data_IF_366099633978
#
_entry.id   IF_366099633978
#
_cell.length_a   1.000
_cell.length_b   1.000
_cell.length_c   1.000
_cell.angle_alpha   90.00
_cell.angle_beta   90.00
_cell.angle_gamma   90.00
#
_symmetry.space_group_name_H-M   'P 1'
#
loop_
_entity.id
_entity.type
_entity.pdbx_description
1 polymer ?
#
# COMPACT_ATOMS: atom_id res chain seq x y z
N UNK A 1 -0.27 -8.33 -18.82
CA UNK A 1 0.58 -7.04 -18.35
C UNK A 1 1.13 -7.57 -17.00
N UNK A 2 2.60 -7.48 -16.96
CA UNK A 2 3.20 -8.16 -16.12
C UNK A 2 3.92 -7.20 -14.36
N UNK A 3 4.03 -7.93 -13.45
CA UNK A 3 4.66 -6.87 -12.10
C UNK A 3 6.03 -6.23 -12.93
N UNK A 4 6.89 -7.09 -13.65
CA UNK A 4 8.32 -6.35 -13.46
C UNK A 4 8.19 -5.07 -14.51
N UNK A 5 6.75 -4.89 -15.41
CA UNK A 5 6.18 -3.28 -16.27
C UNK A 5 6.40 -2.51 -15.16
N UNK A 6 6.28 -2.49 -13.67
CA UNK A 6 5.96 -1.44 -12.70
C UNK A 6 7.05 -0.50 -12.53
N UNK A 7 8.71 -1.26 -13.09
CA UNK A 7 9.69 -0.09 -13.10
C UNK A 7 9.45 0.52 -13.80
N UNK A 8 8.83 0.55 -14.80
CA UNK A 8 8.45 1.82 -16.10
C UNK A 8 7.64 3.09 -15.19
N UNK A 9 6.30 2.25 -14.30
CA UNK A 9 5.34 3.16 -13.19
C UNK A 9 6.71 3.76 -12.18
N UNK A 10 7.42 2.92 -11.59
CA UNK A 10 8.45 3.38 -10.48
C UNK A 10 9.08 4.94 -10.93
N UNK A 11 9.47 4.92 -11.71
CA UNK A 11 10.51 5.79 -12.41
C UNK A 11 10.22 7.22 -12.78
N UNK A 12 8.42 7.13 -13.03
CA UNK A 12 7.73 8.36 -13.58
C UNK A 12 7.02 9.30 -12.01
N UNK A 13 8.40 9.45 -11.28
CA UNK A 13 7.95 10.84 -10.74
C UNK A 13 7.80 12.43 -10.51
N UNK A 14 6.81 12.51 -10.42
CA UNK A 14 6.43 13.99 -10.83
C UNK A 14 6.75 15.00 -10.18
N UNK A 15 7.39 14.77 -9.13
CA UNK A 15 7.63 16.02 -7.65
C UNK A 15 8.63 15.39 -6.58
N UNK A 16 9.04 16.07 -6.02
CA UNK A 16 9.93 16.16 -4.45
C UNK A 16 10.85 15.33 -4.47
N UNK A 17 11.53 14.63 -5.56
CA UNK A 17 12.78 13.81 -5.49
C UNK A 17 14.58 14.72 -4.68
N UNK A 18 14.67 15.56 -5.56
CA UNK A 18 15.63 16.52 -4.61
C UNK A 18 15.24 17.81 -4.68
N UNK A 19 13.97 18.17 -4.96
CA UNK A 19 13.52 19.94 -4.76
C UNK A 19 12.38 19.64 -3.83
N UNK A 20 12.86 20.72 -3.02
CA UNK A 20 11.41 21.35 -1.64
C UNK A 20 11.14 22.65 -2.28
N UNK A 21 9.67 22.45 -1.62
CA UNK A 21 9.21 23.92 -1.59
C UNK A 21 9.70 24.80 -0.29
N UNK A 22 9.87 26.11 -1.17
CA UNK A 22 10.04 27.26 -0.29
C UNK A 22 10.06 27.28 1.12
N UNK A 23 8.60 26.65 1.69
CA UNK A 23 7.97 27.06 3.12
C UNK A 23 8.36 25.03 3.61
N UNK A 24 8.99 24.73 2.72
CA UNK A 24 9.23 23.00 3.50
C UNK A 24 10.94 23.84 4.85
N UNK A 25 10.38 22.95 6.14
CA UNK A 25 11.44 23.23 7.11
C UNK A 25 12.85 22.96 6.66
N UNK A 26 13.50 21.86 5.82
CA UNK A 26 14.82 21.57 5.03
C UNK A 26 15.07 22.46 4.26
N UNK A 27 14.48 23.50 3.36
CA UNK A 27 14.46 24.40 2.58
C UNK A 27 16.29 24.89 2.59
N UNK A 28 16.57 25.41 3.65
CA UNK A 28 17.68 26.09 3.35
C UNK A 28 18.91 25.09 3.99
N UNK A 29 18.37 23.64 4.66
CA UNK A 29 19.51 22.91 4.95
C UNK A 29 19.76 22.12 4.09
N UNK A 30 21.42 22.24 4.22
CA UNK A 30 22.13 21.93 2.72
C UNK A 30 22.49 19.69 2.71
N UNK A 31 22.50 19.67 4.64
CA UNK A 31 23.23 18.08 4.99
C UNK A 31 21.91 17.81 4.57
N UNK A 32 20.36 18.40 4.62
CA UNK A 32 18.71 17.51 5.09
C UNK A 32 18.43 17.25 2.72
N UNK A 33 19.16 18.01 2.14
CA UNK A 33 19.21 18.50 0.96
C UNK A 33 19.77 17.28 0.22
N UNK A 34 20.96 16.88 0.67
CA UNK A 34 22.08 16.03 0.23
C UNK A 34 21.72 14.69 0.66
N UNK A 35 20.89 14.56 1.90
CA UNK A 35 20.52 13.36 2.18
C UNK A 35 19.35 12.95 1.72
N UNK A 36 18.43 13.65 1.34
CA UNK A 36 17.11 13.51 0.32
C UNK A 36 17.43 13.40 -1.28
N UNK A 37 18.59 13.70 -1.97
CA UNK A 37 19.34 13.25 -2.75
C UNK A 37 19.64 11.97 -2.85
N UNK A 38 20.68 11.41 -1.84
CA UNK A 38 20.88 10.03 -1.69
C UNK A 38 19.23 9.10 -1.56
N UNK A 39 18.58 9.34 -1.35
CA UNK A 39 17.66 8.56 -1.21
C UNK A 39 16.66 8.47 -2.60
N UNK A 40 16.90 9.57 -3.06
CA UNK A 40 16.38 9.89 -4.56
C UNK A 40 17.11 8.23 -4.90
N UNK A 41 18.41 8.90 -5.44
CA UNK A 41 19.51 8.14 -6.30
C UNK A 41 19.25 6.56 -5.76
N UNK A 42 19.02 5.76 -4.58
CA UNK A 42 18.85 4.38 -4.25
C UNK A 42 17.46 4.25 -4.87
N UNK A 43 16.45 4.92 -4.65
CA UNK A 43 14.84 4.77 -5.20
C UNK A 43 15.17 4.61 -6.96
N UNK A 44 15.89 5.17 -7.24
CA UNK A 44 15.80 5.51 -9.05
C UNK A 44 16.80 4.02 -9.27
N UNK A 45 17.46 3.62 -8.79
CA UNK A 45 18.20 2.73 -8.92
C UNK A 45 17.79 1.44 -8.65
N UNK A 46 16.70 1.33 -8.48
CA UNK A 46 16.01 0.11 -7.88
C UNK A 46 15.56 -0.62 -8.80
N UNK A 47 15.69 -2.28 -9.22
CA UNK A 47 15.01 -2.76 -10.26
C UNK A 47 14.16 -3.76 -9.59
N UNK A 48 13.12 -4.09 -10.50
CA UNK A 48 12.54 -5.61 -9.57
C UNK A 48 13.13 -6.48 -9.68
N UNK A 49 12.76 -7.27 -8.69
CA UNK A 49 13.29 -8.86 -8.36
C UNK A 49 15.26 -8.51 -7.33
N UNK A 50 14.98 -7.60 -7.56
CA UNK A 50 16.67 -6.63 -7.07
C UNK A 50 16.16 -6.88 -5.34
N UNK A 51 16.65 -7.20 -3.90
CA UNK A 51 16.80 -6.70 -2.62
C UNK A 51 16.74 -5.13 -2.74
N UNK A 52 15.91 -4.87 -1.74
CA UNK A 52 15.87 -3.42 -1.97
C UNK A 52 17.17 -2.87 -0.80
N UNK A 53 17.94 -1.94 -1.29
CA UNK A 53 19.10 -1.53 -0.79
C UNK A 53 19.04 -1.19 0.92
N UNK A 54 19.82 -1.68 1.92
CA UNK A 54 19.74 -1.16 2.99
C UNK A 54 20.34 0.18 3.61
N UNK A 55 19.92 1.00 4.15
CA UNK A 55 19.44 2.17 4.66
C UNK A 55 20.61 2.83 5.65
N UNK A 56 21.65 2.80 6.12
CA UNK A 56 22.28 3.20 7.06
C UNK A 56 21.85 4.59 7.39
N UNK A 57 20.64 4.54 8.65
CA UNK A 57 19.86 5.93 9.17
C UNK A 57 21.30 6.69 10.02
N UNK A 58 20.78 8.07 10.08
CA UNK A 58 21.40 8.90 10.92
C UNK A 58 21.18 8.81 12.77
N UNK A 59 21.89 9.30 13.57
CA UNK A 59 21.48 9.00 14.97
C UNK A 59 20.08 9.83 14.72
N UNK A 60 20.65 11.24 14.47
CA UNK A 60 19.65 12.13 14.08
C UNK A 60 18.13 11.71 13.96
N UNK A 61 17.68 11.11 12.26
CA UNK A 61 17.05 10.53 11.88
C UNK A 61 16.29 9.25 12.81
N UNK A 62 17.59 8.27 13.41
CA UNK A 62 16.81 7.36 14.66
C UNK A 62 15.79 8.56 15.43
N UNK A 63 16.31 8.98 15.89
CA UNK A 63 15.92 9.98 17.23
C UNK A 63 14.71 10.70 16.92
N UNK A 64 14.33 11.33 15.97
CA UNK A 64 13.01 12.14 15.08
C UNK A 64 12.19 10.43 15.29
N UNK A 65 12.47 9.56 14.09
CA UNK A 65 11.23 8.13 13.92
C UNK A 65 10.78 8.11 15.58
N UNK A 66 12.01 8.04 16.42
CA UNK A 66 11.56 7.16 17.97
C UNK A 66 10.42 8.10 19.17
N UNK A 67 10.82 9.92 18.52
CA UNK A 67 9.58 10.79 19.10
C UNK A 67 8.51 10.26 18.36
N UNK A 68 8.59 10.14 17.45
CA UNK A 68 7.34 9.75 16.44
C UNK A 68 6.28 8.27 16.72
N UNK A 69 7.57 7.81 16.47
CA UNK A 69 6.73 5.94 17.29
C UNK A 69 6.59 6.12 18.79
N UNK A 70 7.08 6.87 19.61
CA UNK A 70 6.43 6.67 20.85
C UNK A 70 5.44 7.39 21.50
N UNK A 71 4.80 8.53 20.68
CA UNK A 71 4.10 9.37 20.51
C UNK A 71 2.88 9.13 19.96
N UNK A 72 3.09 8.19 18.80
CA UNK A 72 1.97 7.58 18.36
C UNK A 72 1.32 6.23 18.97
N UNK A 73 2.30 5.58 19.49
CA UNK A 73 2.31 4.08 20.02
C UNK A 73 1.67 4.47 21.47
N UNK A 74 1.41 5.44 21.67
CA UNK A 74 0.75 5.58 23.22
C UNK A 74 -0.96 5.74 22.91
N UNK A 75 -1.48 6.48 21.07
CA UNK A 75 -2.58 6.53 21.17
C UNK A 75 -3.18 5.08 20.44
N UNK A 76 -2.40 4.21 20.11
CA UNK A 76 -3.08 3.70 19.48
C UNK A 76 -3.78 2.43 20.21
N UNK A 77 -3.96 2.15 21.48
CA UNK A 77 -4.93 1.37 21.80
C UNK A 77 -6.36 1.44 22.43
N UNK A 78 -6.10 3.23 21.99
CA UNK A 78 -8.03 3.69 21.76
C UNK A 78 -8.02 4.69 20.79
N UNK A 79 -7.40 4.53 19.43
CA UNK A 79 -8.03 5.07 18.67
C UNK A 79 -7.58 3.87 17.21
N UNK A 80 -6.48 2.84 16.89
CA UNK A 80 -6.12 2.01 16.10
C UNK A 80 -7.38 1.20 15.58
N UNK A 81 -7.59 0.81 14.56
CA UNK A 81 -8.78 -0.57 14.42
C UNK A 81 -7.40 -1.60 15.00
N UNK A 82 -8.68 -2.43 15.32
CA UNK A 82 -8.23 -3.84 15.32
C UNK A 82 -6.93 -4.84 14.71
N UNK A 83 -7.23 -4.68 14.01
CA UNK A 83 -6.48 -5.24 13.08
C UNK A 83 -4.82 -4.62 12.83
N UNK A 84 -4.78 -3.02 12.77
CA UNK A 84 -3.42 -2.73 13.14
C UNK A 84 -2.85 -2.97 13.70
N UNK A 85 -3.38 -3.57 15.28
CA UNK A 85 -3.41 -3.47 16.58
C UNK A 85 -2.73 -4.82 16.65
N UNK A 86 -3.34 -5.52 15.94
CA UNK A 86 -2.69 -7.47 16.02
C UNK A 86 -1.53 -7.14 15.36
N UNK A 87 -1.77 -6.60 14.06
CA UNK A 87 -0.37 -6.37 13.46
C UNK A 87 1.38 -5.66 13.89
N UNK A 88 1.05 -4.90 14.79
CA UNK A 88 1.67 -4.09 14.79
C UNK A 88 2.65 -4.87 15.43
N UNK A 89 2.60 -6.10 16.75
CA UNK A 89 3.67 -6.43 17.59
C UNK A 89 3.70 -6.68 16.70
N UNK A 90 3.66 -8.17 15.28
CA UNK A 90 4.07 -8.61 14.55
C UNK A 90 5.15 -7.89 13.62
N UNK A 91 5.02 -6.76 13.33
CA UNK A 91 5.96 -5.72 13.07
C UNK A 91 7.08 -5.48 13.88
N UNK A 92 6.86 -5.32 14.89
CA UNK A 92 8.10 -4.87 16.30
C UNK A 92 9.30 -6.53 15.71
N UNK A 93 8.40 -7.78 16.14
CA UNK A 93 8.95 -8.62 16.04
C UNK A 93 9.70 -9.22 15.21
N UNK A 94 9.26 -8.67 13.91
CA UNK A 94 9.76 -9.23 12.38
C UNK A 94 10.53 -8.35 11.49
N UNK A 95 10.01 -6.97 11.64
CA UNK A 95 10.39 -5.65 11.25
C UNK A 95 11.37 -4.94 11.46
N UNK A 96 11.64 -4.75 13.17
CA UNK A 96 11.82 -4.17 14.15
C UNK A 96 11.44 -2.82 13.85
N UNK A 97 10.17 -2.53 14.31
CA UNK A 97 9.69 -1.21 14.79
C UNK A 97 9.71 -1.16 16.26
N UNK A 98 10.41 -0.49 16.37
CA UNK A 98 11.26 0.05 17.47
C UNK A 98 11.53 1.27 17.67
N UNK A 99 10.96 2.21 18.94
CA UNK A 99 11.40 3.60 19.13
C UNK A 99 13.36 3.76 18.85
N UNK A 100 13.91 2.96 19.09
CA UNK A 100 15.37 3.24 18.41
C UNK A 100 15.79 2.49 17.47
N UNK A 101 14.74 2.23 17.10
CA UNK A 101 15.22 1.59 15.06
C UNK A 101 14.19 2.05 14.17
N UNK A 102 14.73 2.42 13.06
CA UNK A 102 14.09 2.42 11.83
C UNK A 102 14.08 1.23 11.21
N UNK A 103 12.76 0.71 11.08
CA UNK A 103 12.48 -0.30 9.88
C UNK A 103 13.27 -0.43 8.33
N UNK A 104 13.98 -1.58 8.28
CA UNK A 104 14.27 -1.57 6.68
C UNK A 104 13.13 -1.98 5.99
N UNK A 105 12.88 -1.33 4.99
CA UNK A 105 11.85 -1.24 3.84
C UNK A 105 12.52 -3.13 3.16
N UNK A 106 13.46 -3.48 2.99
CA UNK A 106 13.15 -5.21 2.19
C UNK A 106 13.20 -5.99 3.67
N UNK A 107 13.12 -5.97 5.20
CA UNK A 107 12.88 -6.90 5.95
C UNK A 107 11.00 -6.31 6.22
N UNK A 108 10.69 -5.11 5.83
CA UNK A 108 9.15 -4.88 5.44
C UNK A 108 8.61 -5.29 4.05
N UNK A 109 9.22 -5.70 3.07
CA UNK A 109 8.83 -6.13 2.05
C UNK A 109 8.76 -7.56 1.92
N UNK A 110 10.15 -8.36 2.37
CA UNK A 110 9.63 -9.81 3.04
C UNK A 110 8.52 -10.10 3.59
N UNK A 111 7.62 -9.79 4.93
CA UNK A 111 6.78 -9.42 5.56
C UNK A 111 5.50 -8.90 4.95
N UNK A 112 5.39 -7.97 4.25
CA UNK A 112 4.57 -7.20 2.77
C UNK A 112 4.96 -6.53 1.88
N UNK A 113 4.50 -7.01 0.93
CA UNK A 113 5.44 -6.98 -0.35
C UNK A 113 5.01 -4.99 -0.78
N UNK A 114 6.49 -4.46 -0.35
CA UNK A 114 6.34 -2.88 -0.86
C UNK A 114 7.48 -2.94 -1.70
N UNK A 115 7.35 -1.45 -2.22
CA UNK A 115 8.98 -0.66 -3.43
C UNK A 115 9.07 0.36 -3.09
N UNK A 116 9.82 1.03 -2.61
CA UNK A 116 10.63 1.96 -2.75
C UNK A 116 10.48 2.96 -3.54
N UNK A 117 9.71 4.04 -3.55
CA UNK A 117 9.36 5.20 -4.47
C UNK A 117 9.97 6.84 -4.08
N UNK A 118 10.89 7.66 -5.11
CA UNK A 118 11.92 8.98 -4.92
C UNK A 118 10.87 9.56 -5.07
N UNK A 119 9.52 9.56 -4.55
CA UNK A 119 8.53 10.91 -4.23
C UNK A 119 7.42 10.33 -4.85
N UNK A 120 6.52 11.65 -5.10
CA UNK A 120 5.04 11.25 -6.17
C UNK A 120 4.91 11.03 -6.86
N UNK A 121 4.10 9.43 -7.27
CA UNK A 121 3.81 9.21 -8.68
C UNK A 121 2.80 9.76 -9.02
N UNK A 122 2.26 9.70 -10.40
CA UNK A 122 1.15 9.92 -10.97
C UNK A 122 -0.22 8.83 -9.96
N UNK A 123 -1.10 9.34 -9.65
CA UNK A 123 -2.29 8.36 -9.20
C UNK A 123 -2.52 7.63 -10.36
N UNK A 124 -2.51 7.50 -11.60
CA UNK A 124 -2.16 6.17 -12.33
C UNK A 124 -1.49 5.40 -12.16
N UNK A 125 -0.13 5.70 -11.99
CA UNK A 125 1.34 4.88 -12.04
C UNK A 125 0.49 4.50 -10.34
N UNK A 126 0.70 5.01 -9.11
CA UNK A 126 0.39 4.52 -7.82
C UNK A 126 -0.36 3.56 -7.93
N UNK A 127 -1.79 3.55 -8.28
CA UNK A 127 -3.14 2.75 -8.46
C UNK A 127 -2.35 1.88 -9.36
N UNK A 128 -1.78 1.71 -10.08
CA UNK A 128 -1.13 0.26 -11.01
C UNK A 128 0.38 -0.90 -10.16
N UNK A 129 0.79 0.22 -9.26
CA UNK A 129 1.27 -1.10 -8.10
C UNK A 129 0.21 -1.62 -7.42
N UNK A 130 -0.78 -0.89 -7.08
CA UNK A 130 -1.52 -1.55 -6.13
C UNK A 130 -2.66 -2.87 -6.99
N UNK A 131 -2.37 -2.95 -7.96
CA UNK A 131 -3.15 -3.71 -8.33
C UNK A 131 -2.18 -4.83 -8.85
N UNK A 132 -1.16 -5.08 -8.28
CA UNK A 132 -0.13 -6.32 -8.22
C UNK A 132 0.19 -6.47 -6.69
N UNK A 133 -0.49 -5.35 -5.60
CA UNK A 133 -0.59 -5.33 -4.24
C UNK A 133 1.22 -5.25 -3.76
N UNK A 134 1.49 -4.12 -4.67
CA UNK A 134 2.94 -3.55 -4.50
C UNK A 134 2.45 -2.34 -3.80
N UNK A 135 2.70 -1.84 -2.64
CA UNK A 135 1.93 -0.32 -2.06
C UNK A 135 3.92 0.74 -2.29
N UNK A 136 3.99 1.66 -2.81
CA UNK A 136 4.94 2.46 -2.78
C UNK A 136 4.60 3.49 -2.01
N UNK A 137 5.59 2.89 -0.85
CA UNK A 137 6.18 3.92 0.32
C UNK A 137 7.07 5.22 0.19
N UNK A 138 6.52 6.12 0.45
CA UNK A 138 7.71 7.53 1.26
C UNK A 138 7.36 7.38 2.32
N UNK A 139 7.99 7.87 3.14
CA UNK A 139 8.67 8.18 4.88
C UNK A 139 8.18 9.53 5.39
N UNK A 140 7.01 10.06 5.36
CA UNK A 140 6.01 11.56 6.24
C UNK A 140 4.61 11.31 6.38
N UNK A 141 3.92 11.70 7.84
CA UNK A 141 3.29 11.26 8.56
C UNK A 141 2.70 12.78 8.74
N UNK A 142 1.23 13.17 9.02
CA UNK A 142 0.82 14.33 9.90
C UNK A 142 -0.95 13.65 10.24
N UNK A 143 -1.16 14.30 11.79
CA UNK A 143 -2.42 13.98 11.92
C UNK A 143 -3.20 15.26 12.67
N UNK A 144 -4.65 15.30 12.94
CA UNK A 144 -6.16 15.86 13.52
C UNK A 144 -7.37 15.92 13.50
N UNK A 145 -7.75 16.87 14.55
CA UNK A 145 -8.89 16.18 15.31
C UNK A 145 -10.59 17.01 14.76
N UNK A 146 -10.70 17.90 13.75
CA UNK A 146 -11.22 18.70 13.89
C UNK A 146 -12.56 18.26 12.72
N UNK A 147 -12.53 16.44 12.88
CA UNK A 147 -12.84 16.46 11.18
C UNK A 147 -14.82 16.28 11.64
N UNK A 148 -15.08 15.90 10.42
CA UNK A 148 -16.81 15.42 10.09
C UNK A 148 -16.71 14.48 9.41
N UNK A 149 -17.37 13.29 10.27
CA UNK A 149 -17.44 11.70 9.67
C UNK A 149 -18.91 11.05 8.90
N UNK A 150 -18.50 10.56 7.70
CA UNK A 150 -19.59 10.31 6.93
C UNK A 150 -19.58 8.65 6.70
N UNK A 151 -20.64 8.35 6.36
CA UNK A 151 -20.37 7.12 5.92
C UNK A 151 -19.56 6.69 4.60
N UNK A 152 -18.77 5.92 4.04
CA UNK A 152 -17.79 5.62 3.06
C UNK A 152 -19.52 4.92 1.67
N UNK A 153 -19.31 5.73 0.70
CA UNK A 153 -19.67 5.45 -0.95
C UNK A 153 -18.88 6.48 -1.56
N UNK A 154 -18.31 5.26 -2.04
CA UNK A 154 -17.11 5.67 -3.07
C UNK A 154 -17.62 6.71 -4.84
N UNK A 155 -19.36 6.66 -5.09
CA UNK A 155 -19.89 7.42 -5.78
C UNK A 155 -19.80 8.77 -4.99
N UNK A 156 -19.96 9.55 -3.94
CA UNK A 156 -19.96 10.33 -3.29
C UNK A 156 -18.69 10.80 -2.92
N UNK A 157 -17.91 10.18 -2.18
CA UNK A 157 -16.38 9.72 -1.76
C UNK A 157 -15.32 10.53 -3.38
N UNK A 158 -15.31 10.09 -4.32
CA UNK A 158 -14.52 10.60 -5.18
C UNK A 158 -14.75 11.88 -6.10
N UNK A 159 -15.85 12.73 -5.30
CA UNK A 159 -16.00 13.99 -5.63
C UNK A 159 -15.48 15.25 -4.33
N UNK A 160 -15.04 14.40 -3.01
CA UNK A 160 -14.53 14.61 -2.18
C UNK A 160 -12.90 15.84 -2.63
N UNK A 161 -12.84 16.90 -1.99
CA UNK A 161 -11.60 17.54 -2.10
C UNK A 161 -10.69 17.01 -1.36
N UNK A 162 -9.65 16.76 -1.68
CA UNK A 162 -8.59 16.43 -0.89
C UNK A 162 -7.39 17.24 -0.49
N UNK A 163 -7.17 17.81 0.90
CA UNK A 163 -6.93 18.63 1.50
C UNK A 163 -5.45 18.14 1.60
N UNK A 164 -4.20 18.76 0.84
CA UNK A 164 -2.67 18.36 0.97
C UNK A 164 -2.11 18.96 2.04
N UNK A 165 -2.38 20.28 2.60
CA UNK A 165 -1.65 21.35 3.17
C UNK A 165 -2.10 21.20 4.72
N UNK A 166 -3.46 20.80 5.33
CA UNK A 166 -4.54 21.14 6.48
C UNK A 166 -5.06 19.42 6.73
N UNK A 167 -5.70 19.50 7.92
CA UNK A 167 -6.48 18.40 8.09
C UNK A 167 -7.75 18.29 7.17
N UNK A 168 -8.30 16.83 6.90
CA UNK A 168 -9.28 16.61 5.74
C UNK A 168 -10.68 17.15 6.83
N UNK A 169 -11.24 17.94 5.72
CA UNK A 169 -12.49 18.08 6.37
C UNK A 169 -13.99 16.96 6.85
N UNK A 170 -13.89 16.31 5.87
CA UNK A 170 -14.75 14.87 6.29
C UNK A 170 -13.51 13.84 6.12
N UNK A 171 -13.52 12.78 6.79
CA UNK A 171 -13.59 11.32 6.92
C UNK A 171 -14.61 10.04 6.71
N UNK A 172 -14.38 9.17 5.82
CA UNK A 172 -15.02 8.54 5.72
C UNK A 172 -14.72 6.89 6.27
N UNK A 173 -15.95 6.50 7.02
CA UNK A 173 -16.26 5.23 7.64
C UNK A 173 -17.03 4.36 7.10
N UNK A 174 -16.15 2.97 7.18
CA UNK A 174 -16.64 1.49 6.43
C UNK A 174 -16.92 0.57 7.44
N UNK A 175 -18.75 0.11 7.55
CA UNK A 175 -18.67 -0.67 8.98
C UNK A 175 -17.22 -2.49 8.40
N UNK A 176 -16.82 -2.48 7.62
CA UNK A 176 -15.74 -3.53 7.85
C UNK A 176 -14.68 -3.41 6.14
N UNK A 177 -13.41 -3.82 6.30
CA UNK A 177 -13.27 -4.12 5.37
C UNK A 177 -13.75 -4.73 4.28
N UNK A 178 -14.79 -5.73 4.48
CA UNK A 178 -15.43 -6.25 3.35
C UNK A 178 -16.31 -5.84 2.62
N UNK A 179 -17.16 -4.76 3.65
CA UNK A 179 -17.91 -4.02 3.19
C UNK A 179 -17.43 -3.01 2.19
N UNK A 180 -16.25 -2.36 2.97
CA UNK A 180 -15.80 -1.20 2.30
C UNK A 180 -15.06 -1.67 0.46
N UNK A 181 -14.70 -3.55 0.53
CA UNK A 181 -14.46 -4.18 -0.52
C UNK A 181 -15.56 -4.22 -1.87
N UNK A 182 -16.98 -4.26 -1.28
CA UNK A 182 -17.18 -5.21 -2.15
C UNK A 182 -18.35 -3.12 -2.27
N UNK A 183 -18.18 -2.55 -1.91
CA UNK A 183 -18.29 -1.18 -2.38
C UNK A 183 -17.58 -0.93 -3.24
N UNK A 184 -16.39 -0.53 -3.33
CA UNK A 184 -15.05 -0.42 -4.54
C UNK A 184 -15.21 -1.44 -5.70
N UNK A 185 -15.92 -2.63 -5.43
CA UNK A 185 -16.22 -3.86 -6.24
C UNK A 185 -17.28 -3.23 -7.63
N UNK A 186 -18.21 -3.06 -6.94
CA UNK A 186 -19.77 -2.23 -7.25
C UNK A 186 -19.26 -0.69 -8.13
N UNK A 187 -18.51 -0.25 -7.36
CA UNK A 187 -18.02 1.08 -8.16
C UNK A 187 -17.34 1.56 -9.36
N UNK A 188 -16.32 0.08 -9.06
CA UNK A 188 -15.57 -0.01 -10.84
C UNK A 188 -16.16 -0.61 -11.79
N UNK A 189 -17.46 -1.13 -11.54
CA UNK A 189 -18.35 -1.59 -12.91
C UNK A 189 -18.81 -0.28 -13.40
N UNK A 190 -18.68 0.73 -12.45
CA UNK A 190 -19.58 2.11 -13.26
C UNK A 190 -18.47 3.15 -14.10
N UNK A 191 -17.29 2.34 -14.26
CA UNK A 191 -15.74 2.86 -14.15
C UNK A 191 -16.00 2.12 -16.10
N UNK A 192 -15.79 3.28 -16.82
CA UNK A 192 -16.22 3.04 -18.79
C UNK A 192 -14.52 2.21 -19.29
N UNK A 193 -15.36 1.15 -19.42
CA UNK A 193 -14.13 0.13 -20.53
C UNK A 193 -14.07 -0.38 -21.05
N UNK A 194 -13.91 -0.99 -22.17
CA UNK A 194 -14.45 -2.28 -23.39
C UNK A 194 -14.00 -3.53 -22.65
N UNK A 195 -13.07 -3.76 -21.59
CA UNK A 195 -12.58 -5.25 -20.79
C UNK A 195 -12.61 -4.90 -19.84
N UNK A 196 -12.92 -6.52 -18.84
CA UNK A 196 -12.38 -6.51 -17.58
C UNK A 196 -11.19 -7.19 -17.55
N UNK A 197 -10.56 -7.03 -15.82
CA UNK A 197 -9.25 -7.10 -15.72
C UNK A 197 -9.17 -8.36 -14.41
N UNK A 198 -8.60 -9.56 -14.67
CA UNK A 198 -8.16 -10.40 -13.22
C UNK A 198 -6.82 -10.26 -12.75
N UNK A 199 -6.60 -10.46 -11.59
CA UNK A 199 -5.30 -10.51 -11.37
C UNK A 199 -4.79 -12.26 -11.05
N UNK A 200 -4.36 -12.77 -11.47
CA UNK A 200 -3.57 -13.76 -11.56
C UNK A 200 -2.00 -13.76 -10.28
N UNK A 201 -2.45 -14.54 -9.18
CA UNK A 201 -1.11 -14.42 -8.14
C UNK A 201 -0.16 -15.29 -8.60
N UNK A 202 -0.36 -16.54 -9.13
CA UNK A 202 0.63 -17.30 -9.22
C UNK A 202 1.67 -16.96 -10.78
N UNK A 203 1.29 -16.09 -11.63
CA UNK A 203 2.46 -15.34 -12.52
C UNK A 203 2.40 -14.05 -12.22
N UNK A 204 1.89 -13.49 -11.12
CA UNK A 204 1.73 -11.91 -10.65
C UNK A 204 1.76 -11.10 -11.68
N UNK A 205 1.08 -11.53 -12.30
CA UNK A 205 -0.09 -10.72 -14.03
C UNK A 205 -1.26 -10.34 -13.90
N UNK A 206 -2.02 -9.38 -14.72
CA UNK A 206 -3.01 -8.75 -15.28
C UNK A 206 -3.45 -9.53 -16.53
N UNK A 207 -4.13 -10.19 -16.33
CA UNK A 207 -5.21 -11.15 -17.70
C UNK A 207 -5.95 -10.14 -17.82
N UNK A 208 -6.35 -9.84 -19.28
CA UNK A 208 -7.85 -8.92 -19.95
C UNK A 208 -8.28 -9.76 -20.29
N UNK A 209 -9.53 -9.81 -19.68
CA UNK A 209 -10.69 -10.27 -19.69
C UNK A 209 -11.74 -9.73 -20.95
N UNK A 210 -11.23 -9.70 -22.20
CA UNK A 210 -11.51 -9.23 -24.08
C UNK A 210 -12.09 -9.98 -24.47
N UNK A 211 -12.43 -11.39 -24.42
CA UNK A 211 -12.70 -12.67 -25.37
C UNK A 211 -13.25 -13.72 -24.32
N UNK A 212 -14.59 -14.56 -25.47
CA UNK A 212 -14.50 -15.99 -24.16
C UNK A 212 -13.84 -16.38 -23.88
N UNK A 213 -12.60 -16.69 -24.40
CA UNK A 213 -11.14 -17.96 -24.36
C UNK A 213 -10.63 -17.63 -23.03
N UNK A 214 -10.18 -15.89 -22.43
CA UNK A 214 -9.97 -15.61 -21.51
C UNK A 214 -10.88 -15.92 -20.29
N UNK A 215 -12.51 -15.43 -20.41
CA UNK A 215 -13.58 -15.69 -19.55
C UNK A 215 -13.67 -17.46 -19.23
N UNK A 216 -13.57 -17.85 -19.93
CA UNK A 216 -13.43 -19.64 -19.93
C UNK A 216 -12.31 -20.42 -19.66
N UNK A 217 -11.29 -19.58 -19.42
CA UNK A 217 -9.83 -19.59 -18.38
C UNK A 217 -10.40 -20.07 -16.91
N UNK A 218 -10.75 -18.58 -16.91
CA UNK A 218 -10.75 -18.17 -15.14
C UNK A 218 -12.10 -18.94 -14.62
N UNK A 219 -13.02 -19.49 -15.56
CA UNK A 219 -14.25 -20.37 -14.93
C UNK A 219 -13.93 -21.99 -14.60
N UNK A 220 -13.25 -22.40 -15.80
CA UNK A 220 -12.24 -23.45 -15.37
C UNK A 220 -11.15 -23.91 -14.16
N UNK A 221 -10.25 -22.36 -13.76
CA UNK A 221 -9.48 -22.45 -12.66
C UNK A 221 -10.63 -22.46 -11.54
N UNK A 222 -11.87 -21.45 -11.05
CA UNK A 222 -12.56 -21.59 -10.13
C UNK A 222 -13.28 -22.51 -10.32
N UNK A 223 -13.59 -23.64 -11.25
CA UNK A 223 -14.13 -25.07 -11.11
C UNK A 223 -13.21 -26.23 -10.70
N UNK A 224 -12.28 -26.12 -10.75
CA UNK A 224 -11.39 -26.74 -10.11
C UNK A 224 -11.05 -26.30 -8.76
N UNK A 225 -10.74 -25.21 -8.20
CA UNK A 225 -10.64 -24.86 -6.99
C UNK A 225 -12.08 -24.95 -6.20
N UNK A 226 -13.03 -25.32 -6.69
CA UNK A 226 -14.50 -25.84 -6.17
C UNK A 226 -14.59 -27.10 -5.89
N UNK A 227 -13.98 -27.78 -6.91
CA UNK A 227 -13.53 -29.55 -6.83
C UNK A 227 -12.85 -29.56 -5.70
N UNK A 228 -11.53 -28.58 -5.12
CA UNK A 228 -10.67 -29.24 -4.14
C UNK A 228 -11.92 -28.87 -2.81
N UNK A 229 -12.84 -27.65 -3.15
CA UNK A 229 -13.51 -27.28 -1.60
C UNK A 229 -14.13 -28.26 -0.86
N UNK A 230 -14.85 -28.89 -2.35
CA UNK A 230 -15.62 -30.43 -1.95
C UNK A 230 -14.75 -31.51 -1.94
N UNK A 231 -14.10 -31.42 -2.13
CA UNK A 231 -13.24 -33.26 -1.60
C UNK A 231 -12.95 -32.64 -0.09
N UNK A 232 -12.46 -31.35 0.54
CA UNK A 232 -12.16 -31.27 1.85
C UNK A 232 -13.53 -31.12 2.84
N UNK A 233 -13.95 -30.41 1.79
CA UNK A 233 -15.76 -30.95 2.96
C UNK A 233 -16.17 -32.51 3.53
N UNK A 234 -16.00 -33.44 1.79
CA UNK A 234 -16.11 -34.79 1.67
C UNK A 234 -15.15 -35.22 2.81
N UNK A 235 -13.94 -34.72 3.32
CA UNK A 235 -12.56 -35.47 4.56
C UNK A 235 -13.60 -35.07 5.81
N UNK A 236 -14.16 -34.24 5.86
CA UNK A 236 -14.32 -33.49 6.95
C UNK A 236 -15.84 -34.26 7.20
N UNK A 237 -16.40 -34.32 6.29
CA UNK A 237 -17.73 -35.55 6.74
C UNK A 237 -17.17 -36.91 7.30
N UNK A 238 -16.35 -37.50 6.03
CA UNK A 238 -16.13 -38.73 6.58
C UNK A 238 -14.63 -39.00 7.48
N UNK A 239 -13.89 -38.12 8.20
CA UNK A 239 -12.98 -38.15 9.53
C UNK A 239 -13.41 -37.33 10.82
N UNK A 240 -14.26 -36.43 10.64
CA UNK A 240 -14.82 -35.45 11.58
C UNK A 240 -15.94 -35.66 12.18
N UNK A 241 -16.94 -36.00 11.02
CA UNK A 241 -18.49 -36.38 11.61
C UNK A 241 -19.41 -35.37 11.52
N UNK A 242 -19.12 -33.97 10.45
CA UNK A 242 -19.71 -33.06 10.18
C UNK A 242 -19.62 -32.37 8.93
#
# INVERSE_FOLDING_TARGET
>A
MKISELDQCSHRVLMYGSELDADHPGFKDHVYRQRRKYFVEVAMNYKFGQPIPRIQYTPEEVKTWGVVFRELTQLYPTHACREYLKNLPLLTKHCGYREDNIPQLEDVSRFLRVRPVAGYLSPRDFLAGLAYRVFNCTQYHALSDQACVRTFDPRTTCHQECLITTFQEVYFVSESFEDAKEKMRDFAKSIVRPFSVFYNPFTQSIDLLKDTGGIERVVRDLRSDLTTVCDALGKMNTYMGI
#
